data_IF_564858512642
#
_entry.id   IF_564858512642
#
_cell.length_a   1.000
_cell.length_b   1.000
_cell.length_c   1.000
_cell.angle_alpha   90.00
_cell.angle_beta   90.00
_cell.angle_gamma   90.00
#
_symmetry.space_group_name_H-M   'P 1'
#
loop_
_entity.id
_entity.type
_entity.pdbx_description
1 polymer ?
#
# COMPACT_ATOMS: atom_id res chain seq x y z
N UNK A 1 -2.06 8.93 -26.53
CA UNK A 1 -3.06 9.56 -25.98
C UNK A 1 -1.74 10.65 -25.23
N UNK A 2 -2.18 11.89 -24.86
CA UNK A 2 -1.39 12.92 -23.94
C UNK A 2 -2.41 12.64 -22.68
N UNK A 3 -1.52 11.88 -21.59
CA UNK A 3 -1.64 12.20 -20.44
C UNK A 3 -0.88 13.00 -19.54
N UNK A 4 -2.28 13.44 -18.61
CA UNK A 4 -1.61 14.45 -16.94
C UNK A 4 -1.81 13.53 -15.88
N UNK A 5 -0.51 13.24 -15.51
CA UNK A 5 -0.19 12.77 -13.95
C UNK A 5 -0.19 13.90 -12.89
N UNK A 6 -0.93 14.10 -11.75
CA UNK A 6 -0.89 14.75 -10.83
C UNK A 6 0.06 14.23 -9.93
N UNK A 7 1.51 13.76 -9.67
CA UNK A 7 1.56 12.72 -8.63
C UNK A 7 3.07 13.79 -7.58
N UNK A 8 1.99 14.37 -6.64
CA UNK A 8 2.81 14.85 -5.56
C UNK A 8 3.94 14.45 -5.15
N UNK A 9 3.90 13.18 -4.49
CA UNK A 9 4.98 11.84 -4.82
C UNK A 9 5.27 11.40 -6.14
N UNK A 10 7.04 11.08 -6.27
CA UNK A 10 7.36 10.60 -7.64
C UNK A 10 8.86 10.34 -7.31
N UNK A 11 9.09 9.31 -6.56
CA UNK A 11 10.50 8.86 -6.85
C UNK A 11 10.59 7.49 -7.20
N UNK A 12 12.03 7.65 -8.07
CA UNK A 12 12.40 6.29 -8.43
C UNK A 12 13.21 5.06 -7.15
N UNK A 13 13.64 5.68 -6.65
CA UNK A 13 14.36 4.41 -5.53
C UNK A 13 13.65 4.75 -4.25
N UNK A 14 12.39 4.96 -4.18
CA UNK A 14 11.67 5.10 -2.89
C UNK A 14 10.51 3.81 -2.83
N UNK A 15 9.71 3.54 -1.53
CA UNK A 15 9.71 2.40 -1.50
C UNK A 15 7.69 2.92 -1.48
N UNK A 16 6.83 2.39 -1.67
CA UNK A 16 5.36 3.12 -1.06
C UNK A 16 4.97 4.05 -1.66
N UNK A 17 4.45 5.42 -1.45
CA UNK A 17 3.93 5.80 -2.14
C UNK A 17 4.30 7.21 -3.13
N UNK A 18 5.68 7.33 -3.20
CA UNK A 18 6.77 7.75 -3.66
C UNK A 18 6.75 7.03 -5.18
N UNK A 19 6.80 5.54 -4.75
CA UNK A 19 7.20 4.20 -6.17
C UNK A 19 5.76 4.21 -6.60
N UNK A 20 4.54 4.55 -6.43
CA UNK A 20 3.55 4.85 -7.12
C UNK A 20 3.57 5.94 -8.21
N UNK A 21 3.77 7.31 -8.16
CA UNK A 21 3.91 8.01 -9.27
C UNK A 21 4.80 7.56 -10.09
N UNK A 22 5.93 7.50 -9.61
CA UNK A 22 6.91 7.04 -11.05
C UNK A 22 6.85 6.05 -11.22
N UNK A 23 6.37 4.63 -10.80
CA UNK A 23 6.30 3.72 -11.67
C UNK A 23 4.75 3.55 -12.72
N UNK A 24 3.74 4.33 -12.04
CA UNK A 24 2.93 4.46 -13.01
C UNK A 24 2.90 5.30 -14.11
N UNK A 25 4.22 6.66 -13.73
CA UNK A 25 4.38 7.36 -15.41
C UNK A 25 5.02 6.63 -16.08
N UNK A 26 5.94 5.87 -15.93
CA UNK A 26 6.75 4.68 -16.88
C UNK A 26 5.99 3.94 -17.31
N UNK A 27 4.95 2.92 -16.82
CA UNK A 27 4.16 1.88 -16.94
C UNK A 27 3.56 2.11 -18.29
N UNK A 28 2.96 4.11 -18.30
CA UNK A 28 2.13 4.53 -18.95
C UNK A 28 2.42 4.96 -20.36
N UNK A 29 4.13 5.37 -20.17
CA UNK A 29 4.41 5.80 -20.86
C UNK A 29 5.06 4.55 -21.43
N UNK A 30 5.29 3.42 -21.49
CA UNK A 30 5.98 2.23 -21.99
C UNK A 30 4.43 1.68 -22.54
N UNK A 31 3.49 2.02 -22.78
CA UNK A 31 2.37 1.82 -23.50
C UNK A 31 2.00 2.47 -24.62
N UNK A 32 3.45 3.61 -25.21
CA UNK A 32 3.05 4.33 -26.11
C UNK A 32 2.61 5.77 -25.76
N UNK A 33 1.99 6.25 -24.62
CA UNK A 33 1.18 7.15 -24.25
C UNK A 33 2.22 7.94 -24.43
N UNK A 34 2.04 9.80 -24.68
CA UNK A 34 2.42 10.96 -23.74
C UNK A 34 2.50 11.51 -22.86
N UNK A 35 3.46 11.31 -21.31
CA UNK A 35 2.82 11.05 -20.47
C UNK A 35 3.85 12.77 -19.54
N UNK A 36 3.10 13.30 -19.34
CA UNK A 36 3.27 14.81 -18.08
C UNK A 36 2.79 14.75 -17.48
N UNK A 37 4.13 14.83 -15.96
CA UNK A 37 4.10 14.22 -14.67
C UNK A 37 4.00 15.78 -13.74
N UNK A 38 3.40 16.51 -13.22
CA UNK A 38 3.31 17.27 -12.25
C UNK A 38 3.68 17.19 -11.04
N UNK A 39 5.04 17.20 -10.89
CA UNK A 39 4.97 16.45 -9.13
C UNK A 39 6.08 17.87 -8.73
N UNK A 40 6.50 17.61 -7.05
CA UNK A 40 7.36 18.83 -6.53
C UNK A 40 8.81 18.43 -7.02
N UNK A 41 9.25 20.04 -6.87
CA UNK A 41 10.89 20.31 -7.29
C UNK A 41 11.73 19.92 -6.32
N UNK A 42 11.31 19.74 -5.40
CA UNK A 42 12.33 18.49 -4.54
C UNK A 42 12.50 17.26 -5.01
N UNK A 43 11.84 16.86 -5.89
CA UNK A 43 12.08 15.46 -6.60
C UNK A 43 12.63 15.32 -8.08
N UNK A 44 13.56 16.79 -8.11
CA UNK A 44 13.79 17.10 -9.62
C UNK A 44 15.24 16.17 -9.56
N UNK A 45 16.40 16.00 -8.69
CA UNK A 45 17.73 15.85 -8.49
C UNK A 45 17.51 14.21 -8.62
N UNK A 46 16.88 13.87 -8.27
CA UNK A 46 16.60 12.14 -8.33
C UNK A 46 15.99 11.88 -9.48
N UNK A 47 14.84 12.00 -9.92
CA UNK A 47 14.22 12.31 -11.15
C UNK A 47 14.74 12.34 -12.61
N UNK A 48 15.80 13.13 -12.69
CA UNK A 48 16.95 13.69 -13.40
C UNK A 48 18.18 12.36 -13.29
N UNK A 49 18.69 12.32 -12.59
CA UNK A 49 19.73 10.83 -12.56
C UNK A 49 18.68 9.82 -12.61
N UNK A 50 17.78 9.29 -12.43
CA UNK A 50 17.25 8.01 -12.74
C UNK A 50 16.72 8.07 -14.41
N UNK A 51 16.81 9.15 -14.94
CA UNK A 51 16.22 9.81 -16.06
C UNK A 51 17.92 9.26 -17.27
N UNK A 52 18.83 9.43 -16.54
CA UNK A 52 19.96 9.92 -17.75
C UNK A 52 20.17 8.21 -17.81
N UNK A 53 19.82 7.29 -16.81
CA UNK A 53 20.26 6.00 -16.85
C UNK A 53 18.74 5.16 -17.71
N UNK A 54 18.06 5.66 -18.06
CA UNK A 54 16.36 5.33 -18.72
C UNK A 54 16.05 5.98 -19.37
N UNK A 55 16.40 6.61 -20.75
CA UNK A 55 15.62 7.22 -21.57
C UNK A 55 14.08 6.67 -21.87
N UNK A 56 13.07 7.53 -21.24
CA UNK A 56 11.50 6.99 -21.95
C UNK A 56 11.07 8.29 -22.54
N UNK A 57 11.83 8.45 -23.87
CA UNK A 57 11.93 9.71 -24.50
C UNK A 57 9.91 10.48 -24.75
N UNK A 58 8.63 9.59 -24.21
CA UNK A 58 7.69 10.04 -23.69
C UNK A 58 7.30 10.59 -22.42
N UNK A 59 8.29 10.44 -21.93
CA UNK A 59 8.21 10.72 -20.19
C UNK A 59 8.37 12.31 -20.13
N UNK A 60 7.69 13.15 -19.33
CA UNK A 60 7.76 14.24 -19.17
C UNK A 60 7.77 14.76 -17.84
N UNK A 61 8.72 16.18 -17.09
CA UNK A 61 8.03 16.37 -16.25
C UNK A 61 7.96 17.96 -15.83
N UNK A 62 7.20 18.29 -14.94
CA UNK A 62 6.61 19.38 -14.09
C UNK A 62 7.25 19.77 -13.15
N UNK A 63 8.06 20.21 -12.47
CA UNK A 63 8.58 20.33 -11.23
C UNK A 63 7.78 21.58 -10.78
N UNK A 64 7.19 21.69 -9.57
CA UNK A 64 6.56 22.67 -8.78
C UNK A 64 6.12 22.75 -7.80
N UNK A 65 6.75 23.81 -7.15
CA UNK A 65 6.40 24.14 -5.68
C UNK A 65 5.98 25.53 -5.08
N UNK A 66 5.87 25.76 -4.01
CA UNK A 66 5.20 27.32 -3.66
C UNK A 66 6.24 27.70 -3.15
N UNK A 67 5.92 29.13 -2.89
CA UNK A 67 7.05 29.94 -2.15
C UNK A 67 7.66 29.33 -1.11
N UNK A 68 8.91 29.80 -0.60
CA UNK A 68 9.39 29.10 0.68
C UNK A 68 8.99 29.61 1.72
N UNK A 69 8.19 30.78 1.97
CA UNK A 69 7.21 31.38 2.78
C UNK A 69 5.95 30.21 3.50
N UNK A 70 5.43 29.67 2.28
CA UNK A 70 4.56 28.60 2.39
C UNK A 70 5.20 27.40 2.63
N UNK A 71 6.46 27.39 2.23
CA UNK A 71 6.69 26.30 3.17
C UNK A 71 7.22 25.89 4.08
N UNK A 72 7.62 26.91 4.60
CA UNK A 72 7.46 27.54 6.51
C UNK A 72 6.62 26.75 7.18
N UNK A 73 5.52 26.57 6.53
CA UNK A 73 3.88 25.65 6.93
C UNK A 73 4.41 24.50 7.17
N UNK A 74 5.15 23.39 6.96
CA UNK A 74 5.69 22.41 7.60
C UNK A 74 6.22 22.26 8.59
N UNK A 75 6.50 23.23 9.45
CA UNK A 75 7.21 23.30 10.55
C UNK A 75 5.51 23.21 11.94
N UNK A 76 4.36 23.20 11.33
CA UNK A 76 3.41 23.89 12.32
C UNK A 76 2.50 22.01 12.14
N UNK A 77 2.03 21.97 13.41
CA UNK A 77 0.88 20.56 13.27
C UNK A 77 0.15 20.31 11.98
N UNK A 78 -0.30 19.25 11.67
CA UNK A 78 -0.97 19.44 10.08
C UNK A 78 -0.19 20.76 9.10
N UNK A 79 0.77 20.85 9.03
CA UNK A 79 1.12 22.59 7.77
C UNK A 79 1.74 21.33 6.58
N UNK A 80 2.39 20.28 6.53
CA UNK A 80 2.31 19.33 5.02
C UNK A 80 0.42 19.16 4.90
N UNK A 81 -0.29 19.30 5.29
CA UNK A 81 -1.64 19.09 5.18
C UNK A 81 -2.61 20.58 4.31
N UNK A 82 -1.98 21.14 4.88
CA UNK A 82 -2.40 22.52 4.20
C UNK A 82 -1.40 22.75 3.16
N UNK A 83 -0.30 22.69 3.13
CA UNK A 83 0.89 23.10 2.01
C UNK A 83 0.23 22.14 0.92
N UNK A 84 -0.07 20.48 0.97
CA UNK A 84 -0.63 19.81 -0.22
C UNK A 84 -2.02 20.47 -0.60
N UNK A 85 -2.73 20.78 -0.02
CA UNK A 85 -3.52 21.22 -0.44
C UNK A 85 -3.94 22.75 -1.26
N UNK A 86 -2.70 23.65 -1.07
CA UNK A 86 -2.16 25.09 -1.72
C UNK A 86 -1.75 24.21 -2.77
N UNK A 87 -0.85 23.29 -2.89
CA UNK A 87 -0.08 22.96 -3.44
C UNK A 87 -0.92 22.50 -5.01
N UNK A 88 -1.72 21.53 -4.50
CA UNK A 88 -2.74 21.15 -5.69
C UNK A 88 -3.62 22.24 -6.43
N UNK A 89 -3.63 22.99 -5.81
CA UNK A 89 -4.15 24.00 -6.40
C UNK A 89 -3.55 24.88 -7.53
N UNK A 90 -2.35 24.95 -6.80
CA UNK A 90 -1.47 25.92 -7.54
C UNK A 90 -1.05 24.66 -8.76
N UNK A 91 -0.42 23.49 -8.76
CA UNK A 91 -0.33 22.70 -9.57
C UNK A 91 -1.23 22.58 -10.66
N UNK A 92 -2.83 22.63 -10.13
CA UNK A 92 -4.18 22.94 -11.50
C UNK A 92 -3.75 23.91 -12.37
N UNK A 93 -3.47 25.27 -11.73
CA UNK A 93 -3.25 26.57 -12.66
C UNK A 93 -2.24 26.18 -13.58
N UNK A 94 -1.19 25.34 -13.23
CA UNK A 94 -0.20 25.25 -13.94
C UNK A 94 -0.26 24.28 -15.26
N UNK A 95 -1.14 23.05 -14.71
CA UNK A 95 -2.05 22.19 -15.38
C UNK A 95 -2.18 22.36 -16.44
N UNK A 96 -3.60 23.82 -16.21
CA UNK A 96 -4.36 24.70 -17.42
C UNK A 96 -3.39 25.26 -18.37
N UNK A 97 -2.69 25.96 -17.78
CA UNK A 97 -1.36 26.94 -18.97
C UNK A 97 -0.97 25.85 -19.84
N UNK A 98 -0.48 24.63 -19.23
CA UNK A 98 0.39 23.35 -20.04
C UNK A 98 -0.78 22.85 -21.36
N UNK A 99 -2.16 22.87 -20.27
CA UNK A 99 -3.09 22.25 -21.38
C UNK A 99 -3.24 23.18 -22.48
N UNK A 100 -3.21 24.42 -22.67
CA UNK A 100 -3.55 25.18 -23.07
C UNK A 100 -3.04 25.41 -24.70
N UNK A 101 -1.47 24.31 -24.42
CA UNK A 101 -0.45 24.52 -25.35
C UNK A 101 -0.48 22.80 -26.01
N UNK A 102 -0.27 22.29 -24.62
CA UNK A 102 -0.30 20.47 -24.94
C UNK A 102 -1.71 19.76 -25.53
N UNK A 103 -2.57 20.60 -25.00
CA UNK A 103 -3.79 19.35 -25.49
C UNK A 103 -3.87 18.27 -25.11
N UNK A 104 -3.85 17.84 -23.52
CA UNK A 104 -4.19 16.60 -22.92
C UNK A 104 -5.31 16.43 -22.94
N UNK A 105 -5.45 15.00 -23.32
CA UNK A 105 -6.92 13.50 -23.80
C UNK A 105 -7.36 13.87 -22.42
N UNK A 106 -6.51 13.35 -21.10
CA UNK A 106 -6.98 13.07 -20.25
C UNK A 106 -5.86 13.61 -18.47
N UNK A 107 -6.66 13.71 -17.75
CA UNK A 107 -5.50 13.72 -16.42
C UNK A 107 -6.41 12.39 -15.50
N UNK A 108 -4.70 12.40 -14.52
CA UNK A 108 -5.62 11.46 -13.59
C UNK A 108 -4.41 11.97 -12.29
N UNK A 109 -5.41 11.90 -11.48
CA UNK A 109 -4.47 12.33 -10.19
C UNK A 109 -4.43 10.65 -9.43
N UNK A 110 -3.08 10.80 -8.85
CA UNK A 110 -2.54 9.38 -8.45
C UNK A 110 -1.52 9.14 -7.22
N UNK A 111 -1.14 10.76 -6.80
CA UNK A 111 -0.72 11.15 -5.15
C UNK A 111 -0.60 12.39 -5.08
N UNK A 112 -1.05 12.79 -3.92
CA UNK A 112 -1.35 11.89 -2.53
C UNK A 112 -2.62 10.99 -2.07
N UNK A 113 -1.94 9.77 -2.38
CA UNK A 113 -3.00 8.70 -2.70
C UNK A 113 -4.19 8.24 -1.71
N UNK A 114 -4.68 9.25 -1.26
CA UNK A 114 -5.68 9.36 0.38
C UNK A 114 -7.07 9.45 -0.26
N UNK A 115 -8.33 9.56 -0.12
CA UNK A 115 -9.46 9.67 -0.90
C UNK A 115 -10.26 11.06 0.11
N UNK A 116 -9.42 11.76 0.76
CA UNK A 116 -10.25 12.45 1.99
C UNK A 116 -9.47 14.14 1.33
N UNK A 117 -8.47 13.82 0.51
CA UNK A 117 -7.46 15.11 -0.42
C UNK A 117 -8.27 15.70 -1.58
N UNK A 118 -8.60 16.54 -1.99
CA UNK A 118 -9.48 17.19 -2.66
C UNK A 118 -8.15 16.93 -4.35
N UNK A 119 -8.95 16.65 -5.44
CA UNK A 119 -7.48 17.34 -7.10
C UNK A 119 -8.84 18.81 -7.62
N UNK A 120 -7.51 19.29 -8.14
CA UNK A 120 -8.39 20.75 -8.60
C UNK A 120 -8.02 20.20 -10.66
N UNK A 121 -8.05 18.97 -10.71
CA UNK A 121 -7.26 19.08 -11.92
C UNK A 121 -8.52 18.78 -12.78
N UNK A 122 -9.73 18.45 -12.14
CA UNK A 122 -11.14 19.29 -12.69
C UNK A 122 -11.18 20.26 -13.66
N UNK A 123 -10.49 21.17 -13.08
CA UNK A 123 -10.49 22.42 -14.23
C UNK A 123 -9.92 22.20 -15.31
N UNK A 124 -9.48 21.51 -15.77
CA UNK A 124 -8.96 20.92 -17.34
C UNK A 124 -10.51 20.93 -17.96
N UNK A 125 -10.96 20.46 -17.78
CA UNK A 125 -12.41 20.33 -18.77
C UNK A 125 -12.16 19.07 -19.23
N UNK A 126 -10.93 17.80 -19.13
CA UNK A 126 -10.99 16.82 -19.85
C UNK A 126 -11.62 15.40 -18.93
N UNK A 127 -11.44 13.94 -19.21
CA UNK A 127 -11.66 13.64 -18.50
C UNK A 127 -10.54 13.05 -17.34
N UNK A 128 -11.47 12.94 -15.95
CA UNK A 128 -10.50 12.90 -14.59
C UNK A 128 -10.45 11.65 -14.28
N UNK A 129 -9.42 10.70 -14.00
CA UNK A 129 -9.51 9.27 -12.98
C UNK A 129 -9.08 10.00 -11.59
N UNK A 130 -10.03 10.05 -10.79
CA UNK A 130 -9.52 10.35 -9.26
C UNK A 130 -8.72 8.81 -8.69
N UNK A 131 -7.17 8.57 -8.05
CA UNK A 131 -6.89 7.46 -7.58
C UNK A 131 -5.99 7.13 -8.41
N UNK A 132 -5.07 5.61 -7.77
CA UNK A 132 -6.00 4.86 -6.77
C UNK A 132 -5.48 5.56 -5.75
N UNK A 133 -6.82 6.10 -4.55
CA UNK A 133 -6.55 6.41 -3.50
C UNK A 133 -7.25 5.09 -2.66
N UNK A 134 -6.90 5.47 -1.02
CA UNK A 134 -6.77 4.66 -0.26
C UNK A 134 -7.14 5.44 0.99
N UNK A 135 -7.52 4.58 2.61
CA UNK A 135 -7.32 5.44 3.63
C UNK A 135 -8.64 5.25 4.27
N UNK A 136 -9.82 4.52 3.61
CA UNK A 136 -11.01 4.31 3.93
C UNK A 136 -10.74 3.28 5.01
N UNK A 137 -9.71 2.38 4.86
CA UNK A 137 -9.83 0.98 5.97
C UNK A 137 -9.95 1.35 7.32
N UNK A 138 -10.81 1.15 8.01
CA UNK A 138 -10.83 1.39 9.60
C UNK A 138 -10.89 -0.30 10.31
N UNK A 139 -10.14 -0.06 11.92
CA UNK A 139 -10.13 -1.09 12.47
C UNK A 139 -11.32 -1.70 12.84
N UNK A 140 -12.28 -3.16 12.65
CA UNK A 140 -13.28 -3.28 13.11
C UNK A 140 -14.12 -3.13 14.72
N UNK A 141 -14.92 -2.49 14.85
CA UNK A 141 -15.46 -2.17 16.06
C UNK A 141 -14.91 -3.50 17.64
N UNK A 142 -14.90 -4.67 17.43
CA UNK A 142 -14.69 -5.47 18.39
C UNK A 142 -13.30 -5.52 18.39
N UNK A 143 -12.23 -5.52 17.92
CA UNK A 143 -11.49 -5.62 17.53
C UNK A 143 -10.27 -4.25 18.57
N UNK A 144 -11.04 -3.10 18.10
CA UNK A 144 -10.55 -2.03 19.15
C UNK A 144 -10.00 -1.85 20.07
N UNK A 145 -10.66 -2.92 20.91
CA UNK A 145 -9.77 -3.27 22.10
C UNK A 145 -8.77 -3.31 22.25
N UNK A 146 -7.91 -4.22 21.26
CA UNK A 146 -6.57 -4.54 21.07
C UNK A 146 -5.84 -3.55 20.43
N UNK A 147 -6.10 -2.32 20.53
CA UNK A 147 -5.52 -0.93 19.60
C UNK A 147 -4.91 -0.74 21.33
N UNK A 148 -5.03 -0.91 22.49
CA UNK A 148 -4.75 -0.11 23.44
C UNK A 148 -5.46 1.64 23.30
N UNK A 149 -5.21 2.09 24.39
CA UNK A 149 -5.91 3.47 24.92
C UNK A 149 -4.96 4.32 23.91
N UNK A 150 -3.93 4.43 24.04
CA UNK A 150 -3.27 5.36 22.90
C UNK A 150 -3.29 4.80 21.45
N UNK A 151 -3.58 3.59 21.39
CA UNK A 151 -4.00 3.09 19.90
C UNK A 151 -5.11 3.78 19.37
N UNK A 152 -6.28 3.37 20.12
CA UNK A 152 -7.79 4.04 20.02
C UNK A 152 -7.69 5.69 20.38
N UNK A 153 -6.57 6.47 20.82
CA UNK A 153 -6.66 8.00 20.90
C UNK A 153 -6.15 8.49 19.57
N UNK A 154 -5.44 7.25 19.10
CA UNK A 154 -4.34 8.03 17.47
C UNK A 154 -5.67 8.08 16.67
N UNK A 155 -6.01 6.51 16.24
CA UNK A 155 -7.22 6.80 15.66
C UNK A 155 -8.52 7.24 15.40
N UNK A 156 -9.35 7.96 16.31
CA UNK A 156 -10.24 8.58 16.44
C UNK A 156 -10.10 9.62 15.72
N UNK A 157 -8.86 10.65 15.70
CA UNK A 157 -8.98 12.03 14.81
C UNK A 157 -9.12 11.71 13.36
N UNK A 158 -8.21 10.31 13.02
CA UNK A 158 -8.18 9.84 11.48
C UNK A 158 -10.07 9.50 11.09
N UNK A 159 -10.55 9.01 12.20
CA UNK A 159 -12.17 8.25 11.45
C UNK A 159 -13.04 9.53 11.67
N UNK A 160 -12.60 10.39 12.55
CA UNK A 160 -13.71 11.96 12.18
C UNK A 160 -13.10 12.44 11.09
N UNK A 161 -12.14 12.44 10.90
CA UNK A 161 -11.22 13.21 9.76
C UNK A 161 -12.45 12.37 8.09
N UNK A 162 -12.41 11.23 8.32
CA UNK A 162 -12.96 10.32 7.21
C UNK A 162 -14.89 10.71 6.95
N UNK A 163 -15.01 11.14 7.70
CA UNK A 163 -16.44 10.89 7.50
C UNK A 163 -16.96 12.75 7.65
N UNK A 164 -15.86 13.65 7.88
CA UNK A 164 -16.02 15.09 8.15
C UNK A 164 -15.42 15.07 6.54
N UNK A 165 -14.35 15.40 6.02
CA UNK A 165 -13.41 15.60 4.97
C UNK A 165 -14.21 14.83 3.60
N UNK A 166 -14.37 13.80 3.29
CA UNK A 166 -15.13 12.85 2.65
C UNK A 166 -16.26 12.98 1.80
N UNK A 167 -17.47 13.78 2.85
CA UNK A 167 -18.38 14.82 2.50
C UNK A 167 -18.29 16.17 2.25
N UNK A 168 -17.41 16.95 2.16
CA UNK A 168 -16.75 17.94 2.39
C UNK A 168 -17.08 18.90 0.49
N UNK A 169 -17.39 20.06 0.45
CA UNK A 169 -17.58 20.35 -0.55
C UNK A 169 -16.13 20.07 -1.84
N UNK A 170 -15.17 20.33 -1.46
CA UNK A 170 -13.64 20.32 -2.05
C UNK A 170 -14.27 18.85 -2.54
N UNK A 171 -14.41 17.94 -2.12
CA UNK A 171 -14.39 16.41 -2.21
C UNK A 171 -15.51 16.01 -3.01
N UNK A 172 -16.55 16.99 -2.92
CA UNK A 172 -17.58 16.28 -3.41
C UNK A 172 -17.70 17.32 -5.39
N UNK A 173 -16.86 18.02 -5.01
CA UNK A 173 -16.52 18.80 -6.54
C UNK A 173 -15.56 17.97 -7.12
N UNK A 174 -14.45 17.13 -6.49
CA UNK A 174 -13.84 16.29 -7.16
C UNK A 174 -14.24 15.39 -7.87
N UNK A 175 -15.55 14.59 -6.97
CA UNK A 175 -16.30 13.30 -7.12
C UNK A 175 -16.97 13.41 -8.24
N UNK A 176 -18.27 14.50 -8.11
CA UNK A 176 -18.40 14.91 -9.21
C UNK A 176 -18.16 14.92 -10.61
N UNK A 177 -16.90 15.82 -10.83
CA UNK A 177 -16.17 15.88 -12.11
C UNK A 177 -15.11 14.75 -12.53
N UNK A 178 -14.81 13.40 -11.52
CA UNK A 178 -14.04 12.70 -12.22
C UNK A 178 -15.22 11.71 -12.90
N UNK A 179 -14.34 11.45 -14.19
CA UNK A 179 -15.00 10.25 -14.99
C UNK A 179 -14.79 8.73 -14.72
N UNK A 180 -14.04 8.26 -13.98
CA UNK A 180 -13.70 7.34 -12.38
C UNK A 180 -12.79 7.82 -11.09
N UNK A 181 -13.48 7.29 -10.69
CA UNK A 181 -13.08 6.82 -9.57
C UNK A 181 -11.99 5.41 -8.72
N UNK A 182 -10.75 5.88 -8.74
CA UNK A 182 -10.28 4.24 -8.36
C UNK A 182 -10.40 4.67 -6.91
N UNK A 183 -10.13 3.44 -6.18
CA UNK A 183 -10.28 3.22 -5.01
C UNK A 183 -9.29 1.92 -4.68
N UNK A 184 -8.53 1.67 -3.50
CA UNK A 184 -7.45 0.54 -3.15
C UNK A 184 -8.26 -0.38 -2.70
N UNK A 185 -9.65 0.21 -1.90
CA UNK A 185 -9.97 -1.29 -1.28
C UNK A 185 -11.59 -0.63 -0.95
N UNK A 186 -12.50 -1.81 -0.80
CA UNK A 186 -13.87 -2.40 -0.54
C UNK A 186 -14.33 -1.08 0.61
N UNK A 187 -13.11 -1.13 1.73
CA UNK A 187 -13.61 -0.17 2.31
C UNK A 187 -13.72 1.53 2.43
N UNK A 188 -12.83 1.44 1.13
CA UNK A 188 -12.58 2.72 0.52
C UNK A 188 -13.98 3.49 0.20
N UNK A 189 -14.11 2.43 -1.03
CA UNK A 189 -15.52 2.51 -1.99
C UNK A 189 -16.59 2.92 -0.91
N UNK A 190 -16.57 2.35 0.17
CA UNK A 190 -17.70 2.58 0.99
C UNK A 190 -18.09 4.07 1.58
N UNK A 191 -16.56 4.61 1.89
CA UNK A 191 -16.54 5.95 2.43
C UNK A 191 -16.88 6.80 1.16
N UNK A 192 -16.57 6.81 0.36
CA UNK A 192 -17.19 7.44 -1.12
C UNK A 192 -18.84 7.54 -0.88
N UNK A 193 -19.07 8.80 -1.03
CA UNK A 193 -20.64 9.37 -0.80
C UNK A 193 -21.36 8.13 -2.04
N UNK A 194 -22.63 7.91 -1.36
CA UNK A 194 -23.32 7.07 -2.56
C UNK A 194 -23.85 7.08 -3.59
N UNK A 195 -23.81 8.45 -4.16
CA UNK A 195 -24.01 9.18 -5.32
C UNK A 195 -23.29 8.89 -6.13
N UNK A 196 -22.01 8.89 -6.00
CA UNK A 196 -20.83 8.67 -6.62
C UNK A 196 -20.24 7.54 -6.75
N UNK A 197 -20.67 6.33 -5.84
CA UNK A 197 -20.15 4.57 -5.82
C UNK A 197 -20.41 4.52 -6.99
N UNK A 198 -21.13 4.38 -8.22
CA UNK A 198 -21.24 3.87 -9.55
C UNK A 198 -20.20 4.42 -10.35
N UNK A 199 -19.55 5.47 -10.03
CA UNK A 199 -17.77 5.82 -10.33
C UNK A 199 -17.21 4.95 -9.72
N UNK A 200 -17.05 4.49 -9.18
CA UNK A 200 -16.22 3.61 -8.41
C UNK A 200 -15.25 2.08 -8.79
N UNK A 201 -14.30 2.17 -8.68
CA UNK A 201 -13.73 0.76 -9.36
C UNK A 201 -12.59 0.22 -8.19
N UNK A 202 -12.68 -0.65 -7.65
CA UNK A 202 -11.29 -1.22 -6.93
C UNK A 202 -10.18 -1.41 -7.25
N UNK A 203 -9.31 -1.21 -7.25
CA UNK A 203 -7.85 -1.27 -8.15
C UNK A 203 -6.40 -1.42 -6.92
N UNK A 204 -5.54 -2.15 -6.41
CA UNK A 204 -4.82 -1.75 -6.02
C UNK A 204 -3.86 -0.56 -6.52
N UNK A 205 -2.84 -0.13 -5.77
CA UNK A 205 -2.37 1.25 -6.17
C UNK A 205 -0.47 0.89 -6.32
N UNK A 206 -0.29 -0.29 -5.69
CA UNK A 206 0.81 -0.44 -5.73
C UNK A 206 1.38 -1.72 -6.17
N UNK A 207 2.11 -1.99 -7.41
CA UNK A 207 2.65 -3.17 -7.86
C UNK A 207 4.22 -3.61 -7.46
N UNK A 208 4.35 -4.91 -8.23
CA UNK A 208 6.09 -4.53 -7.93
C UNK A 208 6.39 -5.18 -9.03
N UNK A 209 7.84 -4.23 -9.11
CA UNK A 209 8.41 -4.42 -10.30
C UNK A 209 9.05 -5.55 -10.87
N UNK A 210 9.71 -6.08 -11.96
CA UNK A 210 10.26 -7.02 -12.25
C UNK A 210 11.86 -6.79 -11.35
N UNK A 211 12.28 -7.80 -10.51
CA UNK A 211 14.05 -7.65 -9.68
C UNK A 211 14.68 -7.10 -10.72
N UNK A 212 14.63 -5.82 -10.75
CA UNK A 212 15.67 -5.53 -12.14
C UNK A 212 15.71 -4.11 -11.91
N UNK A 213 14.86 -3.28 -11.29
CA UNK A 213 15.93 -1.30 -12.05
C UNK A 213 17.11 -1.44 -10.55
N UNK A 214 17.54 -2.26 -10.17
CA UNK A 214 18.54 -1.76 -9.30
C UNK A 214 19.73 -3.26 -8.50
N UNK A 215 18.75 -4.05 -8.73
CA UNK A 215 19.34 -5.50 -7.98
C UNK A 215 19.69 -7.00 -8.99
N UNK A 216 20.78 -7.16 -9.04
CA UNK A 216 21.22 -8.49 -10.06
C UNK A 216 20.77 -9.37 -9.82
N UNK A 217 19.67 -9.66 -8.60
CA UNK A 217 19.34 -10.79 -8.43
C UNK A 217 18.10 -11.66 -9.11
N UNK A 218 18.48 -12.49 -10.17
CA UNK A 218 17.59 -13.40 -10.51
C UNK A 218 17.07 -14.11 -10.06
N UNK A 219 15.13 -13.26 -9.81
CA UNK A 219 14.72 -14.44 -8.92
C UNK A 219 13.92 -15.40 -9.45
N UNK A 220 14.38 -16.12 -10.48
CA UNK A 220 14.14 -17.23 -11.25
C UNK A 220 15.07 -18.20 -10.17
N UNK A 221 15.73 -18.52 -9.31
CA UNK A 221 16.87 -18.97 -9.13
C UNK A 221 15.33 -19.72 -7.59
N UNK A 222 14.73 -21.00 -7.85
CA UNK A 222 13.86 -21.59 -7.18
C UNK A 222 14.64 -21.37 -5.63
N UNK A 223 13.71 -20.68 -5.15
CA UNK A 223 14.37 -21.10 -3.27
C UNK A 223 15.00 -21.71 -3.05
N UNK A 224 15.80 -22.68 -2.50
CA UNK A 224 15.21 -24.37 -2.26
C UNK A 224 14.50 -24.67 -1.61
N UNK A 225 13.75 -25.82 -1.99
CA UNK A 225 12.55 -25.46 -0.79
C UNK A 225 12.81 -25.15 0.48
N UNK A 226 11.57 -24.50 0.93
CA UNK A 226 12.18 -24.16 2.52
C UNK A 226 12.40 -25.37 3.59
N UNK A 227 14.06 -25.53 3.71
CA UNK A 227 14.47 -26.87 4.46
C UNK A 227 13.58 -27.61 5.21
N UNK A 228 13.22 -28.76 5.36
CA UNK A 228 12.45 -29.45 6.06
C UNK A 228 13.05 -29.49 7.59
N UNK A 229 13.02 -27.82 8.06
CA UNK A 229 13.10 -27.72 9.65
C UNK A 229 12.16 -28.27 10.63
N UNK A 230 12.85 -28.32 11.69
CA UNK A 230 12.04 -29.12 12.74
C UNK A 230 11.31 -27.39 13.26
N UNK A 231 11.42 -26.28 12.64
CA UNK A 231 10.74 -25.19 12.92
C UNK A 231 10.79 -24.29 12.12
N UNK A 232 8.90 -23.71 12.10
CA UNK A 232 8.42 -22.75 11.48
C UNK A 232 8.75 -21.64 11.91
N UNK A 233 9.67 -21.02 10.63
CA UNK A 233 10.19 -19.67 11.13
C UNK A 233 9.51 -18.35 10.37
N UNK A 234 8.32 -17.44 10.95
CA UNK A 234 7.95 -16.42 10.52
C UNK A 234 8.48 -15.39 10.48
N UNK A 235 7.83 -14.77 9.60
CA UNK A 235 9.19 -12.96 9.46
C UNK A 235 7.88 -12.20 10.05
N UNK A 236 7.26 -11.01 10.64
CA UNK A 236 6.79 -9.88 10.50
C UNK A 236 7.69 -9.12 10.25
N UNK A 237 7.48 -8.08 8.99
CA UNK A 237 8.43 -6.70 8.83
C UNK A 237 7.20 -5.56 8.98
N UNK A 238 7.48 -4.46 9.36
CA UNK A 238 7.16 -3.32 9.27
C UNK A 238 7.15 -2.16 10.34
N UNK A 239 6.75 -0.87 10.71
CA UNK A 239 6.63 -0.16 11.26
C UNK A 239 5.53 -0.75 12.64
N UNK A 240 5.88 -0.59 14.02
CA UNK A 240 5.29 -1.27 15.26
C UNK A 240 4.32 -0.50 15.45
N UNK A 241 3.23 0.02 15.01
CA UNK A 241 1.77 0.48 15.07
C UNK A 241 0.92 -0.30 15.45
N UNK A 242 -0.38 0.15 16.26
CA UNK A 242 -1.46 -0.49 17.24
C UNK A 242 -2.06 -1.02 16.03
N UNK A 243 -2.39 -0.28 14.72
CA UNK A 243 -2.92 -1.25 13.89
C UNK A 243 -2.85 -2.20 13.15
N UNK A 244 -1.09 -2.51 13.20
CA UNK A 244 -0.57 -3.16 12.34
C UNK A 244 -0.53 -4.63 12.71
N UNK A 245 -1.28 -4.79 14.04
CA UNK A 245 -2.16 -6.24 14.64
C UNK A 245 -1.20 -7.29 14.93
N UNK A 246 0.73 -7.22 15.12
CA UNK A 246 1.75 -7.92 15.75
C UNK A 246 0.96 -8.38 17.23
N UNK A 247 -0.34 -7.75 18.05
CA UNK A 247 -0.94 -8.06 19.07
C UNK A 247 -1.47 -9.50 19.01
N UNK A 248 -2.19 -9.51 17.77
CA UNK A 248 -2.91 -10.73 17.77
C UNK A 248 -2.23 -12.20 17.41
N UNK A 249 -0.51 -11.36 16.61
CA UNK A 249 0.09 -12.59 16.08
C UNK A 249 0.71 -13.34 17.22
N UNK A 250 1.24 -12.26 18.49
CA UNK A 250 1.49 -13.16 19.85
C UNK A 250 0.78 -13.69 20.83
N UNK A 251 -0.61 -13.24 20.83
CA UNK A 251 -1.76 -14.07 21.57
C UNK A 251 -1.73 -15.37 20.31
N UNK A 252 -1.79 -15.25 18.99
CA UNK A 252 -1.93 -16.48 18.59
C UNK A 252 -0.69 -17.14 18.48
N UNK A 253 0.42 -17.19 18.64
CA UNK A 253 2.05 -17.80 18.78
C UNK A 253 1.78 -18.71 20.88
N UNK A 254 1.29 -17.80 21.65
CA UNK A 254 1.27 -17.94 22.80
C UNK A 254 0.49 -19.23 22.66
N UNK A 255 -1.07 -19.36 22.16
CA UNK A 255 -2.08 -20.10 22.08
C UNK A 255 -1.99 -21.53 21.34
N UNK A 256 -0.85 -21.80 20.74
CA UNK A 256 0.35 -22.90 20.44
C UNK A 256 0.50 -24.13 21.47
N UNK A 257 0.03 -23.56 23.11
CA UNK A 257 0.95 -24.25 23.72
C UNK A 257 2.03 -24.74 23.73
N UNK A 258 2.30 -26.17 23.95
CA UNK A 258 3.43 -27.31 23.44
C UNK A 258 4.15 -26.46 22.31
N UNK A 259 3.17 -26.82 21.32
CA UNK A 259 4.27 -26.46 19.78
C UNK A 259 4.75 -25.57 19.79
N UNK A 260 4.62 -24.16 20.71
CA UNK A 260 4.84 -22.69 20.77
C UNK A 260 6.94 -22.97 20.05
N UNK A 261 7.49 -24.14 21.20
CA UNK A 261 8.95 -24.30 21.34
C UNK A 261 9.54 -24.86 19.39
N UNK A 262 8.47 -25.39 18.98
CA UNK A 262 9.01 -25.43 17.04
C UNK A 262 8.15 -24.17 16.29
N UNK A 263 8.47 -22.93 16.99
CA UNK A 263 7.87 -22.07 16.15
C UNK A 263 8.34 -20.47 16.41
N UNK A 264 9.46 -20.39 15.46
CA UNK A 264 9.75 -19.10 15.96
C UNK A 264 9.32 -17.47 15.04
N UNK A 265 9.28 -16.40 15.57
CA UNK A 265 8.78 -15.31 15.01
C UNK A 265 10.43 -14.54 15.39
N UNK A 266 10.62 -13.83 13.73
CA UNK A 266 10.77 -12.59 14.13
C UNK A 266 10.73 -11.26 13.24
N UNK A 267 11.02 -10.07 14.29
CA UNK A 267 10.00 -9.31 14.38
C UNK A 267 11.11 -8.02 13.82
N UNK A 268 11.07 -7.64 12.11
CA UNK A 268 11.86 -6.35 11.84
C UNK A 268 10.92 -5.33 11.86
N UNK A 269 11.45 -4.00 12.64
CA UNK A 269 10.67 -2.86 12.69
C UNK A 269 10.70 -2.31 14.50
N UNK A 270 10.83 -0.82 14.05
CA UNK A 270 10.40 0.08 15.17
C UNK A 270 8.80 0.73 14.93
N UNK A 271 8.55 1.43 16.43
CA UNK A 271 7.23 2.25 16.11
C UNK A 271 7.28 2.40 17.32
N UNK A 272 5.87 3.18 17.59
CA UNK A 272 5.28 3.69 19.09
C UNK A 272 4.27 2.58 19.84
N UNK A 273 4.44 1.25 19.02
CA UNK A 273 4.01 0.02 19.81
C UNK A 273 4.46 -0.71 20.34
N UNK A 274 5.96 -0.20 20.28
CA UNK A 274 7.09 -1.71 20.35
C UNK A 274 7.09 -2.17 21.67
N UNK A 275 7.18 -0.89 22.70
CA UNK A 275 7.14 -0.98 24.07
C UNK A 275 5.98 -1.88 24.45
N UNK A 276 4.61 -1.55 24.38
CA UNK A 276 3.57 -2.26 24.57
C UNK A 276 3.86 -3.82 23.81
N UNK A 277 3.96 -4.08 22.91
CA UNK A 277 4.35 -5.23 22.28
C UNK A 277 5.06 -6.35 23.01
N UNK A 278 6.24 -5.59 23.39
CA UNK A 278 7.60 -6.65 24.57
C UNK A 278 7.37 -7.05 25.62
N UNK A 279 6.24 -5.98 26.38
CA UNK A 279 5.74 -6.15 27.92
C UNK A 279 4.56 -7.24 27.48
N UNK A 280 3.87 -7.14 26.37
CA UNK A 280 2.92 -8.17 26.08
C UNK A 280 3.63 -9.70 25.82
N UNK A 281 4.84 -9.75 24.67
CA UNK A 281 5.51 -10.76 24.87
C UNK A 281 5.82 -11.64 26.11
N UNK A 282 6.51 -10.80 26.87
CA UNK A 282 7.00 -11.01 27.99
C UNK A 282 6.17 -11.79 28.88
N UNK A 283 4.82 -11.29 29.26
CA UNK A 283 3.70 -11.68 29.63
C UNK A 283 2.89 -13.17 29.05
N UNK A 284 3.14 -13.52 28.20
CA UNK A 284 2.65 -14.53 26.97
C UNK A 284 3.65 -15.81 27.14
N UNK A 285 5.34 -15.25 27.77
CA UNK A 285 6.31 -16.34 27.90
C UNK A 285 6.48 -16.33 26.44
N UNK A 286 7.11 -15.43 25.80
CA UNK A 286 7.64 -15.84 24.43
C UNK A 286 8.58 -15.37 23.99
N UNK A 287 9.62 -14.77 25.02
CA UNK A 287 10.91 -14.79 24.88
C UNK A 287 11.95 -15.30 24.02
N UNK A 288 11.60 -16.74 24.83
CA UNK A 288 12.45 -18.11 24.00
C UNK A 288 12.19 -17.90 21.99
N UNK A 289 10.79 -17.57 21.70
CA UNK A 289 10.33 -17.87 20.58
C UNK A 289 10.60 -16.64 19.85
N UNK A 290 11.09 -15.65 19.74
CA UNK A 290 10.85 -14.25 19.77
C UNK A 290 12.35 -13.55 19.33
N UNK A 291 12.69 -13.18 18.13
CA UNK A 291 13.84 -12.14 17.13
C UNK A 291 12.88 -10.60 17.47
N UNK A 292 13.66 -9.67 17.97
CA UNK A 292 13.40 -8.32 17.65
C UNK A 292 14.57 -8.06 17.11
N UNK A 293 14.65 -7.35 15.90
CA UNK A 293 15.22 -6.60 15.02
C UNK A 293 15.04 -4.93 14.75
N UNK A 294 15.17 -4.35 15.42
CA UNK A 294 14.77 -2.59 15.70
C UNK A 294 14.58 -1.74 14.23
N UNK A 295 15.52 -2.11 13.42
CA UNK A 295 15.40 -1.52 11.67
C UNK A 295 16.20 -2.67 10.68
N UNK A 296 16.08 -2.62 9.77
CA UNK A 296 16.84 -3.30 8.40
C UNK A 296 16.50 -2.03 7.03
N UNK A 297 17.97 -2.53 6.55
CA UNK A 297 17.64 -1.61 5.20
C UNK A 297 16.95 -2.42 4.22
N UNK A 298 16.54 -1.73 3.68
CA UNK A 298 15.27 -2.25 2.01
C UNK A 298 16.16 -3.51 1.57
N UNK A 299 17.22 -3.37 1.11
CA UNK A 299 17.67 -4.53 0.59
C UNK A 299 18.38 -5.47 1.28
N UNK A 300 18.34 -5.41 2.70
CA UNK A 300 18.63 -6.34 3.29
C UNK A 300 17.56 -7.28 3.34
N UNK A 301 16.83 -6.34 4.06
CA UNK A 301 15.44 -7.06 4.15
C UNK A 301 14.70 -7.66 3.06
N UNK A 302 14.88 -7.51 1.61
CA UNK A 302 15.00 -8.59 1.12
C UNK A 302 15.33 -9.48 0.87
N UNK A 303 16.65 -9.42 0.66
CA UNK A 303 17.52 -10.96 1.21
C UNK A 303 17.20 -11.95 1.99
N UNK A 304 16.61 -11.16 3.20
CA UNK A 304 16.32 -11.79 4.26
C UNK A 304 14.92 -12.61 4.34
N UNK A 305 13.86 -12.15 3.35
CA UNK A 305 12.61 -12.79 3.62
C UNK A 305 12.83 -14.50 2.63
N UNK A 306 14.26 -14.73 2.32
CA UNK A 306 14.51 -16.31 2.00
C UNK A 306 14.52 -17.10 2.92
N UNK A 307 14.80 -16.58 4.31
CA UNK A 307 15.18 -17.25 5.69
C UNK A 307 13.95 -17.86 6.31
N UNK A 308 12.63 -17.06 5.81
CA UNK A 308 11.34 -17.91 6.39
C UNK A 308 10.53 -18.82 5.57
N UNK A 309 9.69 -19.37 6.76
CA UNK A 309 8.16 -19.96 6.18
C UNK A 309 6.95 -19.74 5.80
N UNK A 310 7.02 -18.36 6.64
CA UNK A 310 6.02 -17.48 6.26
C UNK A 310 5.74 -16.02 6.72
N UNK A 311 5.18 -14.93 6.35
CA UNK A 311 4.85 -13.50 6.23
C UNK A 311 3.71 -13.40 7.45
N UNK A 312 4.07 -12.90 8.54
CA UNK A 312 2.86 -13.07 9.69
C UNK A 312 2.34 -11.32 9.40
N UNK A 313 1.31 -11.35 9.09
CA UNK A 313 0.90 -9.71 8.50
C UNK A 313 -0.42 -9.48 9.18
N UNK A 314 -1.08 -9.47 10.54
CA UNK A 314 -2.48 -9.51 10.97
C UNK A 314 -3.00 -8.29 11.09
N UNK A 315 -2.10 -7.42 9.99
CA UNK A 315 -2.96 -5.92 10.19
C UNK A 315 -4.68 -5.60 10.17
N UNK A 316 -4.74 -4.82 10.96
CA UNK A 316 -6.12 -4.12 11.00
C UNK A 316 -6.96 -3.62 10.18
N UNK A 317 -5.73 -2.70 9.69
CA UNK A 317 -5.80 -1.59 8.79
C UNK A 317 -4.26 -1.47 7.86
N UNK A 318 -4.76 -1.48 6.16
CA UNK A 318 -3.34 -1.11 5.56
C UNK A 318 -4.13 -0.92 3.99
N UNK A 319 -3.97 -0.06 3.44
CA UNK A 319 -4.32 0.48 1.80
C UNK A 319 -3.71 -0.66 0.88
N UNK A 320 -1.90 -1.07 1.30
CA UNK A 320 -1.39 -1.20 0.12
C UNK A 320 -0.99 -2.37 0.45
N UNK A 321 -0.22 -2.58 1.61
CA UNK A 321 0.74 -3.45 1.78
C UNK A 321 2.06 -3.94 1.06
N UNK A 322 2.55 -3.09 0.56
CA UNK A 322 4.08 -3.08 -0.10
C UNK A 322 4.53 -4.32 0.38
N UNK A 323 5.33 -4.13 1.39
CA UNK A 323 5.74 -5.76 2.11
C UNK A 323 5.39 -6.72 2.03
N UNK A 324 3.55 -7.01 1.69
CA UNK A 324 3.58 -8.31 1.67
C UNK A 324 3.33 -8.56 0.05
N UNK A 325 3.22 -7.74 -0.52
CA UNK A 325 3.81 -8.03 -2.56
C UNK A 325 5.22 -8.20 -2.25
N UNK A 326 6.45 -7.98 -1.22
CA UNK A 326 8.10 -8.50 -0.94
C UNK A 326 7.90 -9.26 -0.69
N UNK A 327 7.51 -10.12 0.33
CA UNK A 327 7.57 -11.02 0.45
C UNK A 327 7.12 -12.29 -0.23
N UNK A 328 5.34 -12.09 -1.20
CA UNK A 328 5.55 -12.83 -1.63
C UNK A 328 6.03 -12.81 -2.71
N UNK A 329 6.95 -11.84 -3.40
CA UNK A 329 7.50 -12.05 -4.50
C UNK A 329 9.08 -13.31 -4.72
N UNK A 330 9.08 -13.05 -3.16
CA UNK A 330 10.30 -13.88 -2.52
C UNK A 330 9.92 -15.38 -2.66
N UNK A 331 8.77 -15.62 -2.98
CA UNK A 331 7.86 -17.23 -2.61
C UNK A 331 7.55 -17.68 -1.34
N UNK A 332 7.24 -16.73 -0.12
CA UNK A 332 6.96 -16.52 1.76
C UNK A 332 5.58 -16.06 1.19
N UNK A 333 4.94 -17.09 1.75
CA UNK A 333 3.36 -17.42 1.54
C UNK A 333 3.54 -16.17 3.37
N UNK A 334 1.45 -16.12 3.11
CA UNK A 334 1.28 -14.57 3.89
C UNK A 334 0.25 -15.24 4.88
N UNK A 335 0.04 -15.26 5.89
CA UNK A 335 -0.62 -14.87 6.80
C UNK A 335 -1.52 -13.93 7.62
N UNK A 336 -2.52 -13.72 6.97
CA UNK A 336 -2.91 -11.92 7.30
C UNK A 336 -4.77 -12.31 7.53
N UNK A 337 -5.55 -10.96 7.89
CA UNK A 337 -6.67 -11.03 7.94
C UNK A 337 -7.31 -10.34 6.77
N UNK A 338 -8.43 -10.62 6.51
CA UNK A 338 -9.58 -10.07 5.28
C UNK A 338 -9.96 -8.78 5.59
N UNK A 339 -9.00 -7.88 5.57
CA UNK A 339 -9.28 -6.19 5.91
C UNK A 339 -8.13 -5.79 5.16
N UNK A 340 -8.59 -4.62 4.19
CA UNK A 340 -7.74 -3.55 3.24
C UNK A 340 -6.99 -4.48 2.43
N UNK A 341 -5.79 -3.58 1.67
CA UNK A 341 -4.76 -4.35 0.46
C UNK A 341 -4.59 -5.53 0.74
N UNK A 342 -4.08 -6.30 2.10
CA UNK A 342 -3.56 -7.66 2.22
C UNK A 342 -4.45 -8.58 1.58
N UNK A 343 -5.87 -8.21 2.61
CA UNK A 343 -6.69 -9.00 2.36
C UNK A 343 -7.43 -9.47 1.06
N UNK A 344 -7.26 -8.20 0.14
CA UNK A 344 -7.31 -8.37 -1.17
C UNK A 344 -6.29 -8.80 -2.17
N UNK A 345 -4.90 -8.88 -1.72
CA UNK A 345 -3.70 -9.41 -2.49
C UNK A 345 -3.90 -10.75 -2.37
N UNK A 346 -4.32 -11.27 -1.00
CA UNK A 346 -3.53 -12.99 -0.85
C UNK A 346 -5.07 -13.80 -0.52
N UNK A 347 -4.72 -14.60 -1.48
CA UNK A 347 -6.01 -16.19 -1.44
C UNK A 347 -5.61 -17.19 -0.92
N UNK A 348 -6.15 -18.42 -1.05
CA UNK A 348 -5.63 -19.49 -0.70
C UNK A 348 -4.89 -20.10 -1.25
N UNK A 349 -4.39 -19.39 -2.33
CA UNK A 349 -3.56 -20.32 -3.27
C UNK A 349 -2.11 -19.71 -3.04
N UNK A 350 -1.77 -18.51 -1.89
CA UNK A 350 -0.84 -17.66 -2.14
C UNK A 350 -0.46 -17.25 -0.77
N UNK A 351 -1.18 -18.04 0.52
CA UNK A 351 -1.38 -17.78 2.03
C UNK A 351 -2.50 -18.08 2.41
N UNK A 352 -3.02 -17.77 3.63
CA UNK A 352 -4.13 -17.96 4.38
C UNK A 352 -4.42 -16.40 4.77
N UNK A 353 -5.93 -16.27 4.96
CA UNK A 353 -6.73 -15.10 4.84
C UNK A 353 -7.52 -15.45 5.93
N UNK A 354 -7.59 -15.01 7.16
CA UNK A 354 -8.55 -15.12 8.89
C UNK A 354 -9.09 -14.43 8.34
N UNK A 355 -10.77 -14.53 8.33
CA UNK A 355 -12.12 -14.19 8.37
C UNK A 355 -12.48 -13.29 9.20
N UNK A 356 -12.34 -11.82 9.20
CA UNK A 356 -12.27 -11.04 10.79
C UNK A 356 -14.05 -10.92 10.84
N UNK A 357 -14.74 -10.92 10.48
CA UNK A 357 -16.72 -10.40 9.89
C UNK A 357 -16.49 -9.97 11.69
N UNK A 358 -17.60 -10.37 11.81
CA UNK A 358 -18.30 -9.73 13.75
C UNK A 358 -17.42 -10.63 14.49
N UNK A 359 -16.09 -10.95 14.72
CA UNK A 359 -15.58 -11.83 15.46
C UNK A 359 -14.85 -10.85 16.45
N UNK A 360 -14.71 -11.65 17.67
CA UNK A 360 -14.05 -11.11 19.02
C UNK A 360 -12.05 -11.38 18.66
N UNK A 361 -12.10 -10.71 19.13
CA UNK A 361 -10.08 -10.66 19.31
C UNK A 361 -9.35 -12.43 19.54
N UNK A 362 -10.68 -13.19 20.81
CA UNK A 362 -10.03 -14.29 20.92
C UNK A 362 -10.27 -15.04 20.20
N UNK A 363 -11.83 -14.95 19.37
CA UNK A 363 -12.04 -15.84 17.97
C UNK A 363 -10.80 -15.50 17.12
N UNK A 364 -10.49 -14.56 16.81
CA UNK A 364 -9.28 -14.44 15.60
C UNK A 364 -7.87 -15.07 16.15
N UNK A 365 -7.50 -15.23 17.21
CA UNK A 365 -6.36 -15.89 18.01
C UNK A 365 -6.67 -17.48 17.82
N UNK A 366 -7.60 -17.73 18.04
CA UNK A 366 -7.87 -19.26 18.33
C UNK A 366 -7.56 -19.64 16.36
N UNK A 367 -8.16 -18.47 15.49
CA UNK A 367 -8.35 -18.95 14.09
C UNK A 367 -6.73 -19.14 13.57
N UNK A 368 -6.47 -17.77 14.09
CA UNK A 368 -4.20 -17.80 13.57
C UNK A 368 -4.10 -18.94 14.15
N UNK A 369 -4.06 -19.31 15.70
CA UNK A 369 -3.33 -20.32 16.11
C UNK A 369 -3.78 -21.76 15.32
N UNK A 370 -4.83 -22.06 15.26
CA UNK A 370 -5.16 -23.38 14.24
C UNK A 370 -4.44 -23.23 13.11
N UNK A 371 -4.53 -22.20 12.39
CA UNK A 371 -4.12 -22.19 10.95
C UNK A 371 -2.63 -22.22 11.27
N UNK A 372 -1.37 -21.93 11.39
CA UNK A 372 -0.18 -21.85 12.73
C UNK A 372 0.25 -23.57 12.57
N UNK A 373 -0.76 -24.17 13.46
CA UNK A 373 -0.62 -25.50 13.80
C UNK A 373 -0.57 -26.20 12.79
N UNK A 374 -1.65 -25.86 11.65
CA UNK A 374 -2.45 -26.34 10.20
C UNK A 374 -0.83 -26.61 9.33
N UNK A 375 -0.16 -25.41 9.57
CA UNK A 375 0.43 -25.25 8.20
C UNK A 375 1.81 -26.03 9.19
N UNK A 376 2.53 -26.01 10.53
CA UNK A 376 3.11 -26.22 11.09
C UNK A 376 3.48 -27.77 10.75
N UNK A 377 2.45 -28.33 10.49
CA UNK A 377 1.88 -30.18 10.49
C UNK A 377 1.95 -30.52 9.39
N UNK A 378 1.86 -29.92 8.07
CA UNK A 378 1.92 -29.96 6.53
C UNK A 378 3.01 -29.43 5.88
N UNK A 379 3.95 -29.49 6.07
CA UNK A 379 5.34 -28.81 5.37
C UNK A 379 4.60 -28.24 3.41
N UNK A 380 3.80 -29.55 2.85
CA UNK A 380 3.75 -29.32 1.63
C UNK A 380 2.76 -28.72 1.26
N UNK A 381 1.85 -27.99 2.19
CA UNK A 381 1.14 -26.92 2.19
C UNK A 381 1.89 -25.37 1.91
N UNK A 382 2.96 -25.23 2.49
CA UNK A 382 4.06 -23.93 2.84
C UNK A 382 4.48 -24.38 1.38
N UNK A 383 4.65 -25.28 0.99
CA UNK A 383 5.64 -25.59 -0.35
C UNK A 383 4.50 -25.21 -1.59
N UNK A 384 3.22 -25.51 -1.40
CA UNK A 384 2.42 -25.29 -2.40
C UNK A 384 2.08 -23.68 -2.47
N UNK A 385 1.91 -23.01 -1.08
CA UNK A 385 1.51 -21.60 -1.00
C UNK A 385 2.60 -20.83 -1.65
N UNK A 386 3.52 -21.37 -1.54
CA UNK A 386 4.97 -21.06 -1.86
C UNK A 386 4.77 -20.57 -3.57
N UNK A 387 4.73 -21.51 -4.05
CA UNK A 387 4.39 -21.72 -5.59
C UNK A 387 3.55 -20.34 -6.09
N UNK A 388 2.07 -20.52 -4.99
CA UNK A 388 1.25 -19.68 -5.48
C UNK A 388 1.17 -18.37 -5.07
N UNK A 389 2.16 -18.25 -4.34
CA UNK A 389 2.73 -16.60 -3.77
C UNK A 389 3.34 -16.01 -4.89
N UNK A 390 4.25 -16.51 -5.35
CA UNK A 390 5.20 -16.37 -6.93
C UNK A 390 4.25 -15.79 -8.09
N UNK A 391 3.42 -17.04 -8.59
CA UNK A 391 2.77 -16.82 -9.50
C UNK A 391 1.25 -15.84 -8.95
N UNK A 392 0.97 -15.41 -8.18
CA UNK A 392 0.05 -14.22 -7.65
C UNK A 392 0.86 -12.78 -8.07
N UNK A 393 1.84 -12.67 -7.38
CA UNK A 393 2.84 -11.67 -7.91
C UNK A 393 2.68 -11.08 -8.89
N UNK A 394 3.12 -12.33 -9.63
CA UNK A 394 3.39 -12.15 -11.39
C UNK A 394 1.87 -11.26 -11.58
N UNK A 395 0.68 -11.46 -11.71
CA UNK A 395 -0.46 -10.58 -11.79
C UNK A 395 -1.10 -9.08 -11.19
N UNK A 396 0.60 -8.98 -10.24
CA UNK A 396 0.13 -8.06 -10.00
C UNK A 396 1.51 -7.03 -9.85
N UNK A 397 2.11 -7.03 -11.03
CA UNK A 397 3.42 -6.47 -11.66
C UNK A 397 2.53 -4.83 -12.11
N UNK A 398 3.25 -4.14 -11.94
CA UNK A 398 3.35 -3.00 -12.20
C UNK A 398 2.60 -2.66 -13.68
N UNK A 399 2.98 -3.19 -14.54
CA UNK A 399 2.34 -3.12 -15.76
C UNK A 399 1.03 -4.01 -15.40
N UNK A 400 0.97 -4.97 -14.76
CA UNK A 400 -0.57 -5.50 -14.75
C UNK A 400 -1.14 -4.70 -14.17
N UNK A 401 -1.03 -3.71 -13.31
CA UNK A 401 -1.82 -2.82 -12.23
C UNK A 401 -2.02 -1.91 -12.88
N UNK A 402 -1.36 -0.98 -14.35
CA UNK A 402 -1.54 -0.26 -15.03
C UNK A 402 -2.17 -0.70 -16.48
N UNK A 403 -2.05 -1.77 -16.51
CA UNK A 403 -2.84 -2.26 -17.54
C UNK A 403 -4.47 -2.35 -17.33
N UNK A 404 -4.78 -2.64 -16.18
CA UNK A 404 -6.32 -2.41 -15.89
C UNK A 404 -7.44 -1.26 -15.95
N UNK A 405 -6.28 -0.02 -15.91
CA UNK A 405 -6.77 1.38 -16.09
C UNK A 405 -6.44 1.50 -17.75
N UNK A 406 -5.23 1.63 -18.30
CA UNK A 406 -4.93 1.97 -19.43
C UNK A 406 -4.65 1.17 -20.54
N UNK A 407 -5.87 0.10 -20.40
CA UNK A 407 -6.02 -1.25 -21.63
C UNK A 407 -6.51 -0.52 -22.35
N UNK A 408 -6.86 -1.76 -23.30
CA UNK A 408 -8.40 -1.53 -24.47
C UNK A 408 -9.49 -1.00 -24.24
N UNK A 409 -9.78 -1.34 -22.86
CA UNK A 409 -10.87 -1.42 -22.18
C UNK A 409 -11.11 0.31 -21.65
N UNK A 410 -10.06 0.89 -21.53
CA UNK A 410 -10.52 2.57 -21.54
C UNK A 410 -10.95 3.16 -22.81
N UNK A 411 -12.65 2.95 -22.26
CA UNK A 411 -13.70 3.90 -22.87
C UNK A 411 -13.49 5.52 -22.35
N UNK A 412 -12.83 6.83 -23.17
CA UNK A 412 -13.19 7.77 -23.23
C UNK A 412 -14.76 7.66 -22.99
N UNK A 413 -15.31 7.46 -22.58
CA UNK A 413 -17.05 8.12 -23.00
C UNK A 413 -16.74 9.91 -23.03
N UNK A 414 -17.04 10.01 -23.99
CA UNK A 414 -16.59 11.29 -25.28
C UNK A 414 -18.43 12.07 -24.74
N UNK A 415 -18.96 11.91 -23.75
CA UNK A 415 -20.45 12.15 -23.85
C UNK A 415 -20.50 13.30 -22.35
N UNK A 416 -19.95 14.70 -22.93
CA UNK A 416 -20.72 15.47 -22.19
C UNK A 416 -20.43 16.62 -22.70
N UNK A 417 -21.41 17.08 -23.70
CA UNK A 417 -21.72 18.40 -24.26
C UNK A 417 -21.86 19.24 -22.84
#
# INVERSE_FOLDING_TARGET
MKVLLSAYYCLPSEGSESAIGWNWAREIAARGHQVFVITRAINRNAIEMARASDSTPNLQFLFHDLSPTIQAFFKFPFGSYVYYLLWQSAAANLAVQVHAKERFDMVQHITLANFRFPTYMWKLGVPLIFGPVGGGEDTPKKLRRGLGLRGRLWDLPRRLSNSLLAGGPLMKATYAHSTQIVVTTSETLREIPFRYRSKGRIQQAIGIGPSGSNSSADHTSVLPPAPRHAKLNLLFAGRLKPWKGLHLGLKALAALGSQIQDVHLTVVGSGSDQSRLKRLSQRLGLEQSLTWIPWMDREELIQFYSEFNLFLFPSLHDSGGLVVLEAMSFGLPVLCLDLGGPGMTVDNTCGRVIPTGDRTEEELVRLMSDCLSQLFSDPAILESLSIGARSRVASLSWQAIVAKTYGPSLVLDQRTN
#
